data_IF_340384864114
#
_entry.id   IF_340384864114
#
_cell.length_a   1.000
_cell.length_b   1.000
_cell.length_c   1.000
_cell.angle_alpha   90.00
_cell.angle_beta   90.00
_cell.angle_gamma   90.00
#
_symmetry.space_group_name_H-M   'P 1'
#
loop_
_entity.id
_entity.type
_entity.pdbx_description
1 polymer ?
#
# COMPACT_ATOMS: atom_id res chain seq x y z
N UNK A 1 62.77 70.61 -7.71
CA UNK A 1 62.02 71.46 -8.24
C UNK A 1 61.48 70.65 -9.95
N UNK A 2 60.59 70.08 -9.81
CA UNK A 2 59.11 69.50 -10.71
C UNK A 2 58.57 68.60 -10.56
N UNK A 3 56.83 69.19 -10.90
CA UNK A 3 55.74 68.44 -10.49
C UNK A 3 54.98 67.72 -11.61
N UNK A 4 54.73 66.84 -11.76
CA UNK A 4 53.63 66.20 -12.72
C UNK A 4 52.95 65.06 -12.10
N UNK A 5 51.68 65.69 -11.35
CA UNK A 5 50.02 65.35 -11.94
C UNK A 5 50.12 63.50 -12.32
N UNK A 6 49.12 63.18 -11.22
CA UNK A 6 48.44 62.63 -10.90
C UNK A 6 46.72 62.57 -11.31
N UNK A 7 46.17 62.01 -12.05
CA UNK A 7 44.87 62.38 -12.19
C UNK A 7 44.34 61.56 -11.64
N UNK A 8 43.04 61.59 -11.01
CA UNK A 8 42.57 61.17 -10.31
C UNK A 8 40.57 60.60 -10.73
N UNK A 9 40.00 59.66 -11.32
CA UNK A 9 38.81 59.99 -11.71
C UNK A 9 37.87 59.72 -10.51
N UNK A 10 36.83 60.19 -10.21
CA UNK A 10 35.96 59.87 -9.00
C UNK A 10 35.09 59.20 -9.65
N UNK A 11 35.03 58.38 -9.49
CA UNK A 11 33.40 57.37 -9.77
C UNK A 11 32.44 57.44 -8.45
N UNK A 12 30.71 58.07 -8.99
CA UNK A 12 29.84 58.71 -8.28
C UNK A 12 29.68 57.43 -7.12
N UNK A 13 29.42 57.36 -6.00
CA UNK A 13 28.50 56.74 -4.61
C UNK A 13 27.09 57.07 -5.18
N UNK A 14 26.06 55.80 -5.34
CA UNK A 14 25.16 56.08 -5.09
C UNK A 14 24.60 54.97 -4.23
N UNK A 15 24.24 55.76 -2.73
CA UNK A 15 23.09 55.01 -1.51
C UNK A 15 22.17 54.32 -2.30
N UNK A 16 22.10 52.80 -2.33
CA UNK A 16 20.77 52.01 -1.65
C UNK A 16 20.34 51.91 -0.61
N UNK A 17 19.48 52.51 -0.05
CA UNK A 17 19.20 52.59 1.11
C UNK A 17 18.69 50.95 1.44
N UNK A 18 18.81 50.02 2.36
CA UNK A 18 18.65 49.23 2.52
C UNK A 18 17.04 49.23 3.24
N UNK A 19 15.78 49.16 2.57
CA UNK A 19 14.85 48.86 3.46
C UNK A 19 14.49 47.65 4.32
N UNK A 20 14.84 47.60 5.42
CA UNK A 20 14.40 46.25 6.21
C UNK A 20 13.32 46.41 6.55
N UNK A 21 12.74 45.24 5.36
CA UNK A 21 11.41 44.53 5.71
C UNK A 21 11.60 43.40 5.03
N UNK A 22 12.94 42.20 5.90
CA UNK A 22 12.80 40.96 5.77
C UNK A 22 11.67 40.84 7.15
N UNK A 23 10.02 40.28 6.23
CA UNK A 23 9.39 40.18 7.05
C UNK A 23 9.00 38.85 7.03
N UNK A 24 9.39 37.76 7.75
CA UNK A 24 8.78 36.66 7.77
C UNK A 24 9.39 35.49 7.06
N UNK A 25 10.87 34.84 7.70
CA UNK A 25 10.94 33.66 7.53
C UNK A 25 9.87 32.14 7.13
N UNK A 26 9.28 31.82 6.60
CA UNK A 26 9.13 30.34 6.62
C UNK A 26 7.88 30.24 8.08
N UNK A 27 6.91 30.66 7.65
CA UNK A 27 5.59 29.44 8.22
C UNK A 27 4.48 29.28 7.43
N UNK A 28 4.50 29.19 6.08
CA UNK A 28 3.51 28.61 5.27
C UNK A 28 3.71 26.86 5.03
N UNK A 29 3.58 26.13 5.84
CA UNK A 29 3.38 25.19 5.96
C UNK A 29 2.68 24.31 4.53
N UNK A 30 3.00 23.64 3.91
CA UNK A 30 1.76 23.42 2.45
C UNK A 30 0.64 22.98 2.40
N UNK A 31 0.39 22.88 1.57
CA UNK A 31 -1.14 22.35 1.77
C UNK A 31 -1.11 21.03 1.92
N UNK A 32 -1.34 20.99 3.16
CA UNK A 32 -1.62 19.45 3.56
C UNK A 32 -2.86 18.34 3.23
N UNK A 33 -1.85 17.25 2.22
CA UNK A 33 -3.06 16.16 1.86
C UNK A 33 -4.11 16.05 2.71
N UNK A 34 -5.26 15.61 1.77
CA UNK A 34 -6.45 14.76 1.78
C UNK A 34 -6.65 14.07 1.06
N UNK A 35 -6.60 13.01 1.49
CA UNK A 35 -6.79 11.76 0.43
C UNK A 35 -8.29 11.72 -0.13
N UNK A 36 -8.36 11.67 -1.17
CA UNK A 36 -9.78 11.36 -2.10
C UNK A 36 -10.50 10.27 -1.15
N UNK A 37 -11.99 10.67 -1.36
CA UNK A 37 -13.19 9.38 -1.16
C UNK A 37 -14.36 9.51 -1.31
N UNK A 38 -14.93 8.69 -1.67
CA UNK A 38 -15.21 7.25 -1.52
C UNK A 38 -13.80 6.42 -2.45
N UNK A 39 -13.40 5.25 -1.91
CA UNK A 39 -12.38 4.49 -2.65
C UNK A 39 -13.32 2.86 -2.63
N UNK A 40 -14.54 2.77 -2.68
CA UNK A 40 -15.36 1.59 -2.68
C UNK A 40 -14.73 0.66 -4.23
N UNK A 41 -15.25 1.60 -5.10
CA UNK A 41 -14.55 0.91 -6.23
C UNK A 41 -13.33 0.18 -6.52
N UNK A 42 -12.28 0.44 -5.77
CA UNK A 42 -11.01 -0.25 -5.79
C UNK A 42 -11.31 -1.05 -4.98
N UNK A 43 -12.06 -1.06 -3.67
CA UNK A 43 -12.49 -2.29 -2.57
C UNK A 43 -12.17 -3.23 -3.33
N UNK A 44 -13.41 -3.68 -4.88
CA UNK A 44 -13.68 -4.44 -5.08
C UNK A 44 -12.84 -5.26 -6.41
N UNK A 45 -11.37 -4.23 -6.39
CA UNK A 45 -10.52 -4.92 -7.41
C UNK A 45 -9.12 -5.10 -6.32
N UNK A 46 -9.07 -5.76 -5.34
CA UNK A 46 -8.40 -6.72 -4.50
C UNK A 46 -8.04 -7.68 -5.45
N UNK A 47 -6.67 -7.70 -5.93
CA UNK A 47 -6.51 -9.14 -6.64
C UNK A 47 -6.53 -10.16 -5.60
N UNK A 48 -6.93 -11.19 -6.57
CA UNK A 48 -7.33 -12.65 -5.86
C UNK A 48 -6.32 -13.18 -5.81
N UNK A 49 -6.77 -14.43 -4.14
CA UNK A 49 -5.36 -15.21 -3.85
C UNK A 49 -6.38 -15.67 -2.77
N UNK A 50 -5.07 -16.26 -1.49
CA UNK A 50 -5.49 -16.99 -0.80
C UNK A 50 -5.49 -16.73 0.82
N UNK A 51 -5.20 -14.84 0.68
CA UNK A 51 -5.97 -13.80 1.83
C UNK A 51 -6.80 -13.64 2.08
N UNK A 52 -7.31 -13.63 3.61
CA UNK A 52 -8.85 -13.65 3.78
C UNK A 52 -9.43 -12.32 3.35
N UNK A 53 -10.82 -12.36 3.07
CA UNK A 53 -10.88 -11.31 2.06
C UNK A 53 -11.39 -9.91 3.20
N UNK A 54 -11.25 -8.31 2.76
CA UNK A 54 -11.04 -7.25 3.23
C UNK A 54 -12.46 -7.45 3.95
N UNK A 55 -12.20 -7.17 5.07
CA UNK A 55 -13.74 -6.50 5.75
C UNK A 55 -13.48 -5.16 6.26
N UNK A 56 -14.73 -4.30 6.47
CA UNK A 56 -14.52 -2.55 6.57
C UNK A 56 -14.69 -1.97 5.40
N UNK A 57 -14.12 -0.52 5.69
CA UNK A 57 -13.99 0.72 4.64
C UNK A 57 -13.08 0.28 4.15
N UNK A 58 -12.63 0.66 2.94
CA UNK A 58 -11.25 0.96 2.08
C UNK A 58 -10.62 2.53 2.47
N UNK A 59 -9.56 2.77 3.33
CA UNK A 59 -9.47 3.97 4.06
C UNK A 59 -8.18 4.76 2.79
N UNK A 60 -7.18 3.76 2.58
CA UNK A 60 -5.92 4.67 1.95
C UNK A 60 -5.63 3.13 0.99
N UNK A 61 -5.37 3.45 -0.16
CA UNK A 61 -4.20 2.54 -1.41
C UNK A 61 -3.34 3.28 -1.48
N UNK A 62 -1.71 2.75 -1.23
CA UNK A 62 -0.87 3.48 -1.40
C UNK A 62 0.19 2.47 -2.31
N UNK A 63 1.19 3.40 -2.59
CA UNK A 63 2.08 2.63 -3.04
C UNK A 63 3.51 3.07 -2.23
N UNK A 64 4.01 1.58 -1.40
CA UNK A 64 5.20 1.87 -0.67
C UNK A 64 6.76 1.68 -1.76
N UNK A 65 7.30 2.23 -1.61
CA UNK A 65 8.95 2.33 -2.34
C UNK A 65 9.95 2.30 -1.26
N UNK A 66 10.31 1.34 -1.37
CA UNK A 66 11.79 1.18 -0.53
C UNK A 66 12.77 0.05 -0.75
N UNK A 67 13.00 -0.36 0.74
CA UNK A 67 14.32 -1.97 0.77
C UNK A 67 13.53 -2.54 1.61
N UNK A 68 13.69 -3.83 1.96
CA UNK A 68 13.42 -5.49 2.69
C UNK A 68 15.27 -5.37 2.89
N UNK A 69 15.16 -5.21 4.15
CA UNK A 69 16.64 -5.65 5.09
C UNK A 69 16.75 -7.02 5.60
N UNK A 70 17.99 -7.47 5.27
CA UNK A 70 17.98 -8.87 5.79
C UNK A 70 19.52 -8.71 6.54
N UNK A 71 20.00 -9.78 7.07
CA UNK A 71 21.15 -9.89 7.97
C UNK A 71 21.64 -11.65 7.46
N UNK A 72 23.00 -11.61 7.39
CA UNK A 72 23.71 -13.00 6.98
C UNK A 72 24.34 -13.07 8.40
N UNK A 73 24.27 -14.38 9.57
CA UNK A 73 24.97 -14.15 10.37
C UNK A 73 26.91 -15.09 10.09
N UNK A 74 26.89 -15.66 8.91
CA UNK A 74 27.82 -16.12 8.43
C UNK A 74 27.68 -16.07 7.07
N UNK A 75 28.82 -15.86 6.08
CA UNK A 75 28.67 -16.51 5.05
C UNK A 75 28.16 -17.61 4.31
N UNK A 76 28.13 -18.52 5.48
CA UNK A 76 27.84 -20.45 4.70
C UNK A 76 26.12 -19.94 3.47
N UNK A 77 26.97 -21.03 2.53
CA UNK A 77 26.03 -21.56 1.58
C UNK A 77 24.34 -22.16 1.81
N UNK A 78 24.55 -22.87 2.77
CA UNK A 78 23.32 -23.46 3.77
C UNK A 78 22.47 -22.70 4.77
N UNK A 79 22.93 -21.31 4.78
CA UNK A 79 22.35 -20.49 5.93
C UNK A 79 21.48 -19.59 4.79
N UNK A 80 20.21 -19.49 5.10
CA UNK A 80 19.03 -18.30 4.69
C UNK A 80 19.52 -17.03 5.28
N UNK A 81 19.43 -15.94 4.99
CA UNK A 81 19.36 -14.75 5.35
C UNK A 81 17.78 -14.36 6.21
N UNK A 82 18.46 -13.75 7.70
CA UNK A 82 17.64 -12.97 8.43
C UNK A 82 16.99 -12.00 8.07
N UNK A 83 15.46 -11.74 8.07
CA UNK A 83 14.88 -10.29 8.09
C UNK A 83 14.90 -9.48 8.92
N UNK A 84 15.43 -8.33 8.69
CA UNK A 84 15.96 -7.58 10.12
C UNK A 84 14.41 -6.50 10.17
N UNK A 85 14.26 -6.16 8.92
CA UNK A 85 12.80 -5.06 9.17
C UNK A 85 12.72 -4.74 7.55
N UNK A 86 12.63 -3.60 7.11
CA UNK A 86 11.71 -2.92 5.89
C UNK A 86 11.38 -1.71 6.21
N UNK A 87 11.73 -0.36 5.12
CA UNK A 87 11.40 0.88 5.18
C UNK A 87 11.11 1.20 4.05
N UNK A 88 10.18 2.17 3.80
CA UNK A 88 9.69 2.58 2.90
C UNK A 88 8.64 3.65 2.87
N UNK A 89 8.97 4.37 1.62
CA UNK A 89 8.03 5.58 1.46
C UNK A 89 6.57 5.64 1.16
N UNK A 90 5.54 5.75 1.77
CA UNK A 90 4.02 5.63 1.10
C UNK A 90 3.46 6.64 0.36
N UNK A 91 3.57 6.65 -1.24
CA UNK A 91 2.63 7.55 -1.93
C UNK A 91 1.15 7.24 -1.90
N UNK A 92 0.11 7.96 -2.08
CA UNK A 92 -1.26 8.03 -2.28
C UNK A 92 -1.32 8.02 -3.89
N UNK A 93 -1.50 6.60 -4.13
CA UNK A 93 -2.41 5.84 -5.49
C UNK A 93 -3.61 6.11 -5.72
N UNK A 94 -4.40 5.68 -4.26
CA UNK A 94 -6.02 5.34 -4.11
C UNK A 94 -6.80 6.67 -4.74
N UNK A 95 -6.11 8.06 -4.43
CA UNK A 95 -6.72 9.29 -4.58
C UNK A 95 -6.77 9.58 -6.54
N UNK A 96 -6.06 9.10 -7.40
CA UNK A 96 -5.81 8.85 -8.82
C UNK A 96 -6.54 7.69 -9.00
N UNK A 97 -6.51 6.61 -8.31
CA UNK A 97 -7.08 5.36 -9.08
C UNK A 97 -8.83 5.35 -9.24
N UNK A 98 -8.83 5.83 -8.10
CA UNK A 98 -10.30 5.90 -7.59
C UNK A 98 -11.45 6.72 -8.52
N UNK A 99 -10.71 7.68 -9.51
CA UNK A 99 -11.30 8.81 -10.20
C UNK A 99 -11.42 7.76 -11.80
N UNK A 100 -10.48 7.25 -11.84
CA UNK A 100 -10.99 6.52 -13.38
C UNK A 100 -10.39 4.55 -12.63
N UNK A 101 -11.55 4.12 -12.48
CA UNK A 101 -11.54 3.14 -12.35
C UNK A 101 -11.02 1.87 -13.58
N UNK A 102 -12.02 2.13 -14.87
CA UNK A 102 -10.93 1.34 -15.23
C UNK A 102 -9.95 1.52 -15.99
N UNK A 103 -9.56 2.13 -15.97
CA UNK A 103 -7.61 2.42 -15.70
C UNK A 103 -7.29 1.68 -14.38
N UNK A 104 -7.28 1.63 -13.71
CA UNK A 104 -7.28 1.67 -12.26
C UNK A 104 -7.10 -0.27 -12.23
N UNK A 105 -8.24 -0.91 -12.91
CA UNK A 105 -7.61 -2.48 -13.17
C UNK A 105 -7.03 -2.70 -13.70
N UNK A 106 -5.58 -1.87 -14.77
CA UNK A 106 -4.70 -2.39 -15.50
C UNK A 106 -3.37 -1.71 -15.24
N UNK A 107 -3.93 -0.52 -13.79
CA UNK A 107 -2.44 0.06 -13.63
C UNK A 107 -1.95 -0.75 -12.23
N UNK A 108 -3.34 -0.97 -11.09
CA UNK A 108 -3.04 -1.95 -10.06
C UNK A 108 -1.84 -3.26 -10.20
N UNK A 109 -1.88 -4.07 -11.51
CA UNK A 109 -1.06 -4.62 -11.36
C UNK A 109 0.05 -4.80 -11.64
N UNK A 110 0.72 -3.61 -12.62
CA UNK A 110 1.68 -2.84 -13.05
C UNK A 110 2.50 -2.04 -12.23
N UNK A 111 1.85 -1.13 -11.40
CA UNK A 111 2.21 0.25 -10.64
C UNK A 111 3.80 -0.25 -9.63
N UNK A 112 3.90 -1.21 -9.30
CA UNK A 112 4.45 -1.74 -8.40
C UNK A 112 6.01 -2.06 -9.17
N UNK A 113 5.84 -2.97 -9.67
CA UNK A 113 6.85 -3.22 -10.95
C UNK A 113 7.15 -2.00 -11.74
N UNK A 114 6.88 -1.60 -12.63
CA UNK A 114 7.23 0.07 -12.86
C UNK A 114 7.78 1.20 -12.08
N UNK A 115 6.80 1.33 -11.02
CA UNK A 115 7.96 1.93 -9.69
C UNK A 115 9.40 1.63 -9.50
N UNK A 116 9.45 0.47 -9.33
CA UNK A 116 10.34 -0.43 -8.88
C UNK A 116 11.46 -0.60 -10.30
N UNK A 117 11.24 -1.11 -11.03
CA UNK A 117 12.10 -0.43 -12.54
C UNK A 117 12.80 0.76 -12.78
N UNK A 118 11.90 1.80 -12.22
CA UNK A 118 12.02 3.35 -12.68
C UNK A 118 12.97 3.77 -11.07
N UNK A 119 13.13 3.07 -10.45
CA UNK A 119 13.43 3.64 -8.88
C UNK A 119 15.16 3.71 -9.32
N UNK A 120 15.76 2.74 -10.36
CA UNK A 120 17.25 2.65 -10.89
C UNK A 120 17.96 4.35 -11.59
N UNK A 121 17.02 5.39 -11.87
CA UNK A 121 17.13 6.56 -12.02
C UNK A 121 15.82 7.09 -11.08
N UNK A 122 16.77 7.49 -10.54
CA UNK A 122 15.48 8.84 -9.68
C UNK A 122 14.42 10.20 -10.74
N UNK A 123 14.76 10.58 -11.54
CA UNK A 123 13.86 11.08 -12.31
C UNK A 123 13.27 10.70 -13.13
N UNK A 124 13.95 9.70 -13.64
CA UNK A 124 12.75 8.86 -14.22
C UNK A 124 11.46 8.58 -13.34
N UNK A 125 11.52 8.05 -12.45
CA UNK A 125 10.83 7.71 -11.59
C UNK A 125 9.88 9.25 -10.85
N UNK A 126 10.42 10.08 -10.74
CA UNK A 126 9.89 10.99 -10.11
C UNK A 126 8.90 11.86 -11.37
N UNK A 127 9.45 11.72 -12.32
CA UNK A 127 8.58 12.03 -13.59
C UNK A 127 7.39 11.23 -13.86
N UNK A 128 7.49 10.06 -13.50
CA UNK A 128 6.29 8.82 -13.56
C UNK A 128 5.29 9.23 -12.61
N UNK A 129 5.91 9.13 -11.34
CA UNK A 129 5.10 9.12 -10.37
C UNK A 129 4.50 10.81 -10.57
N UNK A 130 4.90 11.86 -10.81
CA UNK A 130 4.00 13.10 -11.29
C UNK A 130 2.92 13.33 -12.74
N UNK A 131 3.54 12.38 -13.84
CA UNK A 131 2.63 12.36 -14.71
C UNK A 131 1.46 11.36 -14.05
N UNK A 132 1.54 10.36 -13.12
CA UNK A 132 0.33 10.00 -12.62
C UNK A 132 -0.20 10.26 -12.23
N UNK A 133 0.16 11.45 -11.51
CA UNK A 133 -0.09 11.87 -10.19
C UNK A 133 -0.41 11.28 -8.70
N UNK A 134 1.03 10.51 -8.71
CA UNK A 134 1.42 9.60 -7.38
C UNK A 134 2.41 10.06 -6.48
N UNK A 135 2.46 11.53 -6.47
CA UNK A 135 3.55 12.19 -6.44
C UNK A 135 3.69 12.30 -5.08
N UNK A 136 2.40 11.95 -4.43
CA UNK A 136 2.11 12.70 -2.64
C UNK A 136 2.87 11.67 -1.82
N UNK A 137 3.59 11.87 -1.13
CA UNK A 137 3.84 11.13 0.07
C UNK A 137 2.65 11.24 1.09
N UNK A 138 2.48 10.05 1.50
CA UNK A 138 1.39 10.50 2.72
C UNK A 138 1.83 10.04 3.96
N UNK A 139 2.90 8.75 3.99
CA UNK A 139 3.56 8.70 5.18
C UNK A 139 5.01 7.67 4.77
N UNK A 140 5.56 6.35 5.93
CA UNK A 140 6.68 6.17 6.23
C UNK A 140 5.99 4.48 6.83
N UNK A 141 6.55 3.83 6.05
CA UNK A 141 6.52 2.56 6.81
C UNK A 141 7.95 1.96 7.40
N UNK A 142 7.94 1.54 9.01
CA UNK A 142 9.37 1.31 9.18
C UNK A 142 9.18 -0.20 10.25
N UNK A 143 9.74 -0.81 11.03
CA UNK A 143 9.73 -1.69 11.50
C UNK A 143 10.64 -0.76 13.28
N UNK A 144 9.12 -0.93 14.35
CA UNK A 144 10.16 -0.92 15.59
C UNK A 144 10.31 -1.95 16.37
N UNK A 145 11.71 -2.06 16.64
CA UNK A 145 11.79 -3.05 18.21
C UNK A 145 11.39 -2.44 19.09
N UNK A 146 10.51 -3.37 19.92
CA UNK A 146 10.62 -3.17 21.30
C UNK A 146 10.28 -4.29 22.02
N UNK A 147 11.50 -4.62 23.36
CA UNK A 147 11.38 -5.85 23.89
C UNK A 147 11.77 -7.42 23.23
N UNK A 148 12.10 -7.03 22.34
CA UNK A 148 12.84 -8.05 21.63
C UNK A 148 11.38 -8.56 20.56
N UNK A 149 10.39 -7.76 20.34
CA UNK A 149 9.58 -8.01 19.41
C UNK A 149 9.72 -6.87 18.42
N UNK A 150 9.32 -6.97 17.08
CA UNK A 150 10.30 -6.38 15.78
C UNK A 150 8.33 -5.86 14.81
N UNK A 151 7.89 -4.76 15.33
CA UNK A 151 6.56 -4.49 14.92
C UNK A 151 6.62 -4.09 13.44
N UNK A 152 6.24 -4.27 12.40
CA UNK A 152 5.42 -3.43 11.45
C UNK A 152 4.93 -1.96 11.74
N UNK A 153 5.13 -1.15 11.10
CA UNK A 153 4.33 0.46 11.42
C UNK A 153 4.42 1.18 10.39
N UNK A 154 2.98 1.41 10.10
CA UNK A 154 2.33 2.44 9.15
C UNK A 154 1.86 3.76 9.67
N UNK A 155 3.17 4.61 9.65
CA UNK A 155 2.55 5.92 9.54
C UNK A 155 2.34 7.16 8.98
N UNK A 156 1.51 7.58 8.64
CA UNK A 156 0.29 8.48 8.05
C UNK A 156 1.11 9.69 8.08
N UNK A 157 2.08 10.03 8.88
CA UNK A 157 3.11 11.49 9.35
C UNK A 157 3.10 12.39 8.37
N UNK A 158 2.20 12.13 7.02
CA UNK A 158 2.14 13.69 5.99
C UNK A 158 1.02 13.95 5.74
N UNK A 159 -0.38 13.29 6.38
CA UNK A 159 -1.53 13.64 6.87
C UNK A 159 -2.23 14.29 7.30
N UNK A 160 -3.34 15.25 7.45
CA UNK A 160 -3.92 16.65 8.08
C UNK A 160 -5.66 16.01 8.51
N UNK A 161 -5.95 16.80 9.62
CA UNK A 161 -5.30 17.15 10.39
C UNK A 161 -4.65 16.15 11.68
N UNK A 162 -3.45 16.56 12.65
CA UNK A 162 -2.76 15.49 13.03
C UNK A 162 -4.15 15.62 14.75
N UNK A 163 -4.09 14.27 14.86
CA UNK A 163 -3.15 13.17 14.84
C UNK A 163 -3.60 12.34 13.84
N UNK A 164 -2.78 11.86 13.20
CA UNK A 164 -2.66 11.00 12.08
C UNK A 164 -2.50 9.62 12.64
N UNK A 165 -3.43 8.90 11.25
CA UNK A 165 -3.16 7.21 11.52
C UNK A 165 -1.74 6.83 12.02
N UNK A 166 -1.60 6.44 12.57
CA UNK A 166 -0.85 4.87 12.72
C UNK A 166 -1.04 3.73 12.91
N UNK A 167 -0.60 3.02 12.14
CA UNK A 167 -0.84 1.30 12.15
C UNK A 167 0.06 0.45 12.20
N UNK A 168 -0.17 0.09 13.90
CA UNK A 168 0.89 -1.36 14.78
C UNK A 168 0.47 -2.53 14.49
N UNK A 169 1.01 -3.24 13.32
CA UNK A 169 0.27 -4.50 12.60
C UNK A 169 1.47 -5.61 13.08
N UNK A 170 0.49 -6.45 12.98
CA UNK A 170 1.04 -8.14 12.93
C UNK A 170 0.86 -9.12 11.78
N UNK A 171 1.27 -9.85 11.13
CA UNK A 171 1.28 -10.79 10.32
C UNK A 171 0.67 -11.83 10.89
N UNK A 172 -1.11 -11.68 10.09
CA UNK A 172 -2.14 -13.07 10.08
C UNK A 172 -1.91 -13.58 9.13
N UNK A 173 -1.73 -13.83 8.28
CA UNK A 173 -1.45 -14.29 7.39
C UNK A 173 -0.90 -13.96 5.99
N UNK A 174 -0.29 -14.90 5.01
CA UNK A 174 0.41 -14.42 3.66
C UNK A 174 -0.03 -15.48 2.89
N UNK A 175 0.21 -15.05 1.48
CA UNK A 175 -0.17 -15.68 0.13
C UNK A 175 1.74 -15.55 -0.90
N UNK A 176 1.82 -16.73 -1.45
CA UNK A 176 2.60 -16.35 -2.55
C UNK A 176 2.65 -15.41 -3.49
N UNK A 177 3.46 -14.53 -3.80
CA UNK A 177 3.57 -13.22 -5.07
C UNK A 177 3.00 -14.17 -6.07
N UNK A 178 2.15 -13.90 -7.17
CA UNK A 178 1.80 -14.26 -8.63
C UNK A 178 3.54 -14.67 -9.17
N UNK A 179 3.44 -15.85 -10.14
CA UNK A 179 4.89 -15.57 -11.05
C UNK A 179 5.17 -14.47 -11.70
N UNK A 180 3.55 -14.19 -12.13
CA UNK A 180 4.22 -13.14 -13.16
C UNK A 180 4.39 -11.75 -12.59
N UNK A 181 5.10 -11.29 -11.00
CA UNK A 181 5.33 -10.11 -10.35
C UNK A 181 6.42 -10.20 -10.81
N UNK A 182 6.74 -8.76 -10.95
CA UNK A 182 8.07 -8.13 -10.97
C UNK A 182 9.12 -8.44 -10.47
N UNK A 183 10.39 -9.71 -10.54
CA UNK A 183 11.32 -10.17 -9.97
C UNK A 183 12.21 -9.21 -9.49
N UNK A 184 12.21 -7.92 -8.98
CA UNK A 184 13.02 -7.49 -8.89
C UNK A 184 14.28 -6.64 -9.93
N UNK A 185 14.89 -5.86 -9.11
CA UNK A 185 16.80 -5.60 -10.56
C UNK A 185 17.40 -6.64 -10.48
N UNK A 186 17.16 -7.62 -9.94
CA UNK A 186 18.30 -8.77 -9.84
C UNK A 186 17.56 -9.84 -10.07
N UNK A 187 16.26 -10.18 -10.44
CA UNK A 187 15.23 -11.15 -10.36
C UNK A 187 15.25 -11.99 -9.38
N UNK A 188 15.62 -11.33 -7.86
CA UNK A 188 15.28 -11.96 -6.94
C UNK A 188 14.43 -12.67 -6.29
N UNK A 189 13.07 -12.33 -6.84
CA UNK A 189 11.77 -12.73 -6.68
C UNK A 189 11.42 -11.41 -5.99
N UNK A 190 9.62 -11.82 -6.01
CA UNK A 190 8.69 -10.92 -5.25
C UNK A 190 8.79 -11.26 -3.84
N UNK A 191 8.96 -10.24 -2.61
CA UNK A 191 7.95 -11.21 -1.00
C UNK A 191 6.71 -11.70 -1.51
N UNK A 192 6.51 -12.31 -0.19
CA UNK A 192 5.39 -13.08 -0.10
C UNK A 192 4.16 -11.27 0.00
N UNK A 193 2.83 -11.84 -0.01
CA UNK A 193 1.44 -11.05 0.12
C UNK A 193 1.44 -11.11 1.26
N UNK A 194 0.98 -9.96 1.93
CA UNK A 194 0.33 -10.35 3.29
C UNK A 194 -0.88 -9.50 3.71
N UNK A 195 -1.21 -10.32 5.06
CA UNK A 195 -2.16 -9.30 5.64
C UNK A 195 -1.51 -9.32 7.30
N UNK A 196 -1.68 -8.11 7.75
CA UNK A 196 -1.50 -7.37 8.67
C UNK A 196 -2.46 -6.97 9.62
N UNK A 197 -2.92 -7.18 10.74
CA UNK A 197 -3.48 -6.90 11.47
C UNK A 197 -3.25 -6.27 13.48
N UNK A 198 -3.89 -5.42 13.48
CA UNK A 198 -3.94 -4.32 14.90
C UNK A 198 -3.10 -5.37 15.63
N UNK A 199 -2.42 -4.86 16.11
CA UNK A 199 -1.42 -5.95 17.80
C UNK A 199 -2.38 -4.84 19.31
N UNK A 200 -2.59 -4.09 19.02
CA UNK A 200 -3.45 -3.29 19.91
C UNK A 200 -3.11 -2.35 20.20
N UNK A 201 -2.41 -1.70 19.38
CA UNK A 201 -1.70 -0.32 19.54
C UNK A 201 -2.14 0.62 18.44
N UNK A 202 -2.79 0.10 17.43
CA UNK A 202 -2.89 1.11 16.01
C UNK A 202 -3.85 2.21 16.61
N UNK A 203 -3.70 3.69 16.21
CA UNK A 203 -4.34 4.55 15.97
C UNK A 203 -5.45 5.54 14.70
N UNK A 204 -5.98 5.88 15.09
CA UNK A 204 -6.57 6.36 13.73
C UNK A 204 -7.33 5.92 12.67
N UNK A 205 -8.12 4.52 13.48
CA UNK A 205 -8.60 3.52 12.56
C UNK A 205 -8.27 2.67 11.28
N UNK A 206 -6.87 2.80 11.40
CA UNK A 206 -6.64 1.99 10.39
C UNK A 206 -5.75 0.75 11.23
N UNK A 207 -6.52 -0.30 11.19
CA UNK A 207 -5.74 -1.81 11.91
C UNK A 207 -5.50 -2.56 10.94
N UNK A 208 -5.78 -2.69 9.64
CA UNK A 208 -5.83 -4.45 8.59
C UNK A 208 -4.87 -3.20 7.28
N UNK A 209 -3.87 -4.17 7.20
CA UNK A 209 -3.22 -3.76 6.44
C UNK A 209 -3.14 -4.77 5.27
N UNK A 210 -3.54 -4.62 3.77
CA UNK A 210 -3.01 -5.64 2.94
C UNK A 210 -2.01 -5.37 2.43
N UNK A 211 -0.74 -6.17 2.31
CA UNK A 211 0.51 -6.02 1.17
C UNK A 211 0.49 -6.70 0.26
N UNK A 212 0.19 -6.30 -1.06
CA UNK A 212 -0.53 -6.74 -2.36
C UNK A 212 0.70 -6.43 -3.43
N UNK A 213 0.40 -6.77 -4.68
CA UNK A 213 0.85 -6.43 -5.74
C UNK A 213 2.56 -6.50 -5.73
N UNK A 214 3.75 -6.72 -4.76
CA UNK A 214 4.78 -6.97 -4.08
C UNK A 214 5.78 -7.32 -5.76
N UNK A 215 6.64 -6.27 -5.80
CA UNK A 215 7.98 -6.36 -7.15
C UNK A 215 9.04 -6.18 -6.00
N UNK A 216 9.65 -7.26 -6.71
CA UNK A 216 11.27 -7.64 -5.98
C UNK A 216 11.14 -7.99 -3.83
N UNK A 217 12.33 -7.65 -3.82
CA UNK A 217 12.38 -7.57 -2.19
C UNK A 217 12.82 -8.63 -2.00
N UNK A 218 12.81 -9.91 -2.28
CA UNK A 218 13.19 -11.21 -1.64
C UNK A 218 14.82 -11.09 -1.39
N UNK A 219 14.96 -11.89 -0.24
CA UNK A 219 16.54 -12.15 0.08
C UNK A 219 16.80 -12.97 -1.26
N UNK A 220 17.94 -13.28 -1.62
CA UNK A 220 18.64 -14.30 -2.09
C UNK A 220 18.65 -15.79 -0.93
N UNK A 221 18.55 -17.29 -1.73
CA UNK A 221 18.26 -18.17 -1.03
C UNK A 221 19.18 -18.83 -0.05
N UNK A 222 20.58 -17.54 -0.07
CA UNK A 222 21.70 -18.53 1.05
C UNK A 222 22.62 -16.97 1.34
N UNK A 223 23.25 -17.32 2.16
CA UNK A 223 24.21 -16.29 2.55
C UNK A 223 25.43 -16.58 1.78
N UNK A 224 25.81 -17.58 0.92
CA UNK A 224 27.14 -17.43 0.20
C UNK A 224 27.80 -16.33 -0.23
N UNK A 225 28.98 -16.29 0.84
CA UNK A 225 30.10 -15.12 0.46
C UNK A 225 29.86 -13.68 1.22
N UNK A 226 28.65 -14.09 1.74
CA UNK A 226 28.06 -12.54 2.42
C UNK A 226 27.89 -12.79 3.93
N UNK A 227 28.63 -11.69 4.56
CA UNK A 227 28.19 -11.93 5.98
C UNK A 227 27.43 -10.18 6.84
N UNK A 228 26.77 -10.38 7.43
CA UNK A 228 26.18 -9.00 8.25
C UNK A 228 25.13 -8.44 7.10
N UNK A 229 24.55 -7.07 7.58
CA UNK A 229 23.50 -6.68 7.03
C UNK A 229 23.42 -6.31 5.34
N UNK A 230 22.40 -6.24 4.70
CA UNK A 230 22.21 -5.91 3.80
C UNK A 230 20.52 -5.65 3.06
N UNK A 231 20.42 -4.52 2.31
CA UNK A 231 19.01 -3.96 1.74
C UNK A 231 18.65 -4.64 0.34
N UNK A 232 17.37 -5.01 0.17
CA UNK A 232 17.25 -5.75 -1.08
C UNK A 232 15.84 -4.83 -1.66
N UNK A 233 16.19 -3.50 -2.50
CA UNK A 233 15.12 -2.62 -2.72
C UNK A 233 13.92 -3.56 -3.27
N UNK A 234 12.07 -2.78 -2.81
CA UNK A 234 10.94 -3.43 -2.73
C UNK A 234 9.75 -2.36 -3.44
N UNK A 235 9.10 -3.03 -3.89
CA UNK A 235 8.10 -1.92 -4.16
C UNK A 235 6.70 -3.11 -4.03
N UNK A 236 5.47 -2.04 -3.68
CA UNK A 236 4.38 -3.23 -2.97
C UNK A 236 3.41 -1.87 -2.91
N UNK A 237 1.71 -2.49 -3.12
CA UNK A 237 0.69 -1.61 -2.89
C UNK A 237 0.20 -2.34 -1.33
N UNK A 238 -0.18 -1.04 -0.79
CA UNK A 238 -0.65 -1.17 0.64
C UNK A 238 -2.10 -0.93 0.95
N UNK A 239 -3.05 -1.47 1.05
CA UNK A 239 -4.56 -1.42 0.78
C UNK A 239 -4.85 -1.69 2.74
N UNK A 240 -5.86 -0.35 2.98
CA UNK A 240 -5.85 -0.01 4.61
C UNK A 240 -7.36 0.15 4.94
N UNK A 241 -7.69 -0.81 5.37
CA UNK A 241 -9.55 -1.25 5.86
C UNK A 241 -9.03 -0.31 8.36
N UNK A 242 -10.40 0.00 8.44
CA UNK A 242 -10.49 0.26 9.60
C UNK A 242 -11.45 -1.37 9.93
N UNK A 243 -11.26 -1.19 11.06
CA UNK A 243 -12.13 -2.79 11.76
C UNK A 243 -13.69 -2.22 11.75
N UNK A 244 -14.65 -2.60 11.50
CA UNK A 244 -15.48 -2.48 11.67
C UNK A 244 -16.01 -4.10 12.89
N UNK A 245 -16.03 -3.39 14.14
CA UNK A 245 -16.33 -4.48 15.14
C UNK A 245 -16.70 -5.37 14.95
N UNK A 246 -17.37 -6.76 14.37
CA UNK A 246 -18.45 -7.30 14.06
C UNK A 246 -18.20 -8.15 15.65
N UNK A 247 -18.92 -6.82 16.56
CA UNK A 247 -19.36 -7.44 17.61
C UNK A 247 -20.89 -7.23 18.06
N UNK A 248 -21.67 -8.04 17.10
CA UNK A 248 -23.26 -8.84 17.76
C UNK A 248 -23.66 -9.79 17.16
N UNK A 249 -23.34 -10.94 17.21
CA UNK A 249 -23.37 -12.61 17.71
C UNK A 249 -22.79 -13.05 18.82
N UNK A 250 -22.32 -12.48 19.58
CA UNK A 250 -21.84 -13.05 21.24
C UNK A 250 -22.62 -13.07 22.33
N UNK A 251 -23.47 -12.00 22.04
CA UNK A 251 -24.12 -11.62 23.27
C UNK A 251 -25.71 -10.89 22.84
N UNK A 252 -26.38 -12.13 22.46
CA UNK A 252 -28.02 -11.64 22.65
C UNK A 252 -28.67 -13.01 21.93
N UNK A 253 -29.24 -14.03 22.98
CA UNK A 253 -29.81 -14.65 22.52
C UNK A 253 -31.43 -14.14 22.10
N UNK A 254 -31.76 -13.86 20.34
CA UNK A 254 -32.72 -13.47 19.94
C UNK A 254 -32.45 -13.82 18.40
N UNK A 255 -33.24 -14.74 18.04
CA UNK A 255 -33.44 -15.06 16.50
C UNK A 255 -33.30 -14.43 15.40
N UNK A 256 -31.37 -14.85 14.84
CA UNK A 256 -31.46 -15.28 13.53
C UNK A 256 -32.04 -15.88 12.66
N UNK A 257 -33.11 -15.24 11.99
CA UNK A 257 -33.93 -16.08 10.96
C UNK A 257 -32.91 -15.69 9.84
N UNK A 258 -32.16 -16.87 9.19
CA UNK A 258 -31.65 -16.73 7.98
C UNK A 258 -32.71 -16.89 6.60
N UNK A 259 -33.00 -16.17 6.20
CA UNK A 259 -33.41 -16.15 4.74
C UNK A 259 -32.73 -16.52 3.58
N UNK A 260 -33.22 -17.59 3.37
CA UNK A 260 -32.28 -18.14 1.74
C UNK A 260 -32.95 -17.28 0.58
N UNK A 261 -32.51 -16.66 0.12
CA UNK A 261 -33.23 -15.86 -1.28
C UNK A 261 -32.54 -15.96 -1.96
N UNK A 262 -33.48 -17.17 -3.34
CA UNK A 262 -33.10 -17.78 -4.80
C UNK A 262 -33.65 -16.07 -5.61
N UNK A 263 -32.60 -15.65 -6.33
CA UNK A 263 -32.46 -14.62 -7.70
C UNK A 263 -32.13 -15.11 -8.52
N UNK A 264 -32.89 -15.14 -9.95
CA UNK A 264 -31.98 -15.18 -11.08
C UNK A 264 -31.11 -13.79 -11.86
N UNK A 265 -30.22 -14.57 -11.86
CA UNK A 265 -28.93 -13.18 -12.50
C UNK A 265 -29.04 -13.01 -13.82
N UNK A 266 -30.06 -13.54 -14.53
CA UNK A 266 -30.50 -13.05 -15.94
C UNK A 266 -31.37 -13.93 -16.29
N UNK A 267 -32.20 -13.89 -17.91
CA UNK A 267 -32.73 -14.74 -18.78
C UNK A 267 -32.76 -15.52 -18.98
N UNK A 268 -33.36 -16.48 -18.35
CA UNK A 268 -33.76 -18.69 -18.55
C UNK A 268 -33.79 -18.18 -20.53
N UNK A 269 -32.74 -19.02 -21.15
CA UNK A 269 -32.99 -18.89 -22.39
C UNK A 269 -33.07 -20.34 -22.81
N UNK A 270 -34.02 -21.07 -23.66
CA UNK A 270 -34.21 -22.34 -23.83
C UNK A 270 -33.35 -22.26 -25.31
N UNK A 271 -32.99 -23.44 -25.58
CA UNK A 271 -32.76 -23.40 -27.17
C UNK A 271 -33.78 -24.38 -27.87
N UNK A 272 -34.29 -23.58 -29.14
CA UNK A 272 -35.81 -24.32 -29.64
C UNK A 272 -35.58 -25.55 -30.76
N UNK A 273 -35.57 -26.53 -29.91
CA UNK A 273 -35.94 -27.83 -30.72
C UNK A 273 -37.47 -27.97 -31.04
N UNK A 274 -37.59 -28.56 -31.97
CA UNK A 274 -38.95 -28.84 -32.97
C UNK A 274 -40.10 -28.95 -32.48
N UNK A 275 -40.99 -27.67 -32.40
CA UNK A 275 -42.60 -27.84 -32.45
C UNK A 275 -43.44 -28.81 -32.04
N UNK A 276 -42.92 -29.12 -30.64
CA UNK A 276 -44.30 -29.02 -29.50
C UNK A 276 -44.46 -27.94 -28.66
N UNK A 277 -45.51 -27.55 -28.09
CA UNK A 277 -45.92 -26.69 -27.37
C UNK A 277 -45.83 -27.41 -25.77
N UNK A 278 -44.44 -26.96 -25.16
CA UNK A 278 -44.15 -27.06 -23.87
C UNK A 278 -43.24 -26.20 -23.78
N UNK A 279 -43.67 -26.17 -22.34
CA UNK A 279 -42.87 -24.76 -21.19
C UNK A 279 -41.44 -25.32 -20.98
N UNK A 280 -40.31 -25.01 -21.31
CA UNK A 280 -39.30 -25.22 -20.46
C UNK A 280 -39.46 -24.80 -18.88
N UNK A 281 -39.40 -25.60 -18.29
CA UNK A 281 -39.66 -25.55 -16.81
C UNK A 281 -37.77 -25.86 -16.27
N UNK A 282 -37.10 -25.56 -15.47
CA UNK A 282 -35.90 -26.02 -14.44
C UNK A 282 -36.18 -26.11 -13.09
N UNK A 283 -36.43 -27.05 -12.39
CA UNK A 283 -36.34 -27.40 -11.23
C UNK A 283 -35.13 -27.33 -10.28
N UNK A 284 -35.25 -26.66 -9.12
CA UNK A 284 -34.08 -26.24 -8.31
C UNK A 284 -34.79 -27.33 -6.96
N UNK A 285 -33.99 -27.96 -7.12
CA UNK A 285 -34.17 -28.34 -5.49
C UNK A 285 -32.80 -28.52 -4.16
N UNK A 286 -33.38 -27.68 -3.13
CA UNK A 286 -32.28 -27.31 -2.24
C UNK A 286 -32.51 -28.45 -0.86
N UNK A 287 -31.31 -29.10 -1.05
CA UNK A 287 -31.42 -30.27 0.45
C UNK A 287 -30.40 -29.20 1.53
N UNK A 288 -30.99 -29.09 2.59
CA UNK A 288 -30.17 -28.33 3.82
C UNK A 288 -29.96 -29.80 4.74
N UNK A 289 -28.65 -30.05 4.75
CA UNK A 289 -28.16 -30.81 5.90
C UNK A 289 -27.47 -30.09 6.79
N UNK A 290 -27.94 -30.29 8.12
CA UNK A 290 -26.98 -29.63 9.31
C UNK A 290 -25.70 -30.22 9.83
N UNK A 291 -25.12 -30.04 9.64
CA UNK A 291 -23.83 -30.82 10.18
C UNK A 291 -23.27 -30.23 11.27
N UNK A 292 -23.55 -31.11 12.42
CA UNK A 292 -22.99 -30.45 13.91
C UNK A 292 -24.16 -29.94 14.92
N UNK A 293 -24.50 -30.50 15.68
CA UNK A 293 -24.83 -30.12 16.59
C UNK A 293 -24.06 -30.45 17.76
N UNK A 294 -23.30 -29.50 18.20
CA UNK A 294 -22.74 -29.44 19.34
C UNK A 294 -23.72 -28.84 20.86
N UNK A 295 -24.20 -29.90 21.76
CA UNK A 295 -24.81 -28.99 23.14
C UNK A 295 -23.79 -28.94 24.05
N UNK A 296 -23.71 -27.08 24.12
CA UNK A 296 -22.42 -26.39 25.50
C UNK A 296 -21.06 -26.72 24.80
#
# INVERSE_FOLDING_TARGET
>A
MFAVLFVRIALVFTSFSASAHALAVAKNYAPTHVPTRPLDGLASMMPHSSLATPAGQLKYVVLGLGTQNYTCASGDELAAPGTTGATATLYDVGSRLSVDLPAAKWKIPAISGLALHLSVDHEALEGFLKLEGYDRVIGHHFFRASNGTSTPVFAFDQLSPAPYPIAQVGRADGAEAPKTAYPGLQREGAVPWLRLVDTGSSVGGVDTVYRLETAGGKGPGNCQGRKGAFEVKYAAQCEQLPDTLTEQCANQKADCNARLGIRAWGPFRSARMKKTRGYSSCRVNIRLRMVQLRFL
#
